data_IF_075757532578
#
_entry.id   IF_075757532578
#
_cell.length_a   1.000
_cell.length_b   1.000
_cell.length_c   1.000
_cell.angle_alpha   90.00
_cell.angle_beta   90.00
_cell.angle_gamma   90.00
#
_symmetry.space_group_name_H-M   'P 1'
#
loop_
_entity.id
_entity.type
_entity.pdbx_description
1 polymer ?
#
# COMPACT_ATOMS: atom_id res chain seq x y z
N UNK A 1 -0.11 -17.51 -8.89
CA UNK A 1 -0.63 -18.54 -9.05
C UNK A 1 -1.93 -18.52 -9.02
N UNK A 2 -3.04 -19.39 -9.73
CA UNK A 2 -4.18 -19.81 -10.16
C UNK A 2 -4.58 -19.69 -8.61
N UNK A 3 -5.90 -18.85 -9.02
CA UNK A 3 -6.98 -19.24 -7.39
C UNK A 3 -7.68 -20.20 -7.56
N UNK A 4 -8.00 -21.22 -6.27
CA UNK A 4 -8.98 -22.06 -6.32
C UNK A 4 -10.04 -21.32 -6.44
N UNK A 5 -10.82 -20.44 -7.09
CA UNK A 5 -11.99 -19.78 -6.60
C UNK A 5 -12.55 -20.56 -7.79
N UNK A 6 -13.96 -21.21 -7.55
CA UNK A 6 -14.77 -22.10 -8.65
C UNK A 6 -15.34 -20.87 -9.02
N UNK A 7 -15.46 -19.94 -9.86
CA UNK A 7 -15.96 -18.87 -10.33
C UNK A 7 -15.40 -19.20 -11.99
N UNK A 8 -16.74 -18.47 -13.02
CA UNK A 8 -16.36 -18.40 -13.93
C UNK A 8 -15.48 -18.34 -14.60
N UNK A 9 -14.90 -18.55 -15.75
CA UNK A 9 -13.70 -18.20 -16.26
C UNK A 9 -13.44 -16.90 -16.39
N UNK A 10 -14.18 -15.69 -16.37
CA UNK A 10 -14.21 -14.55 -16.54
C UNK A 10 -13.74 -13.73 -15.01
N UNK A 11 -14.61 -14.46 -14.09
CA UNK A 11 -14.03 -14.24 -12.66
C UNK A 11 -12.90 -14.53 -11.94
N UNK A 12 -12.59 -16.01 -12.55
CA UNK A 12 -11.80 -16.82 -12.62
C UNK A 12 -9.82 -15.76 -12.90
N UNK A 13 -10.18 -15.29 -13.93
CA UNK A 13 -9.11 -13.93 -14.68
C UNK A 13 -8.87 -12.83 -14.17
N UNK A 14 -10.35 -12.43 -13.39
CA UNK A 14 -10.39 -11.07 -12.90
C UNK A 14 -9.40 -10.92 -11.17
N UNK A 15 -10.02 -12.22 -10.66
CA UNK A 15 -9.21 -12.43 -9.21
C UNK A 15 -7.56 -12.98 -9.64
N UNK A 16 -7.30 -13.36 -10.55
CA UNK A 16 -5.67 -13.86 -10.61
C UNK A 16 -4.75 -12.36 -10.81
N UNK A 17 -5.85 -11.17 -11.71
CA UNK A 17 -4.96 -10.15 -12.07
C UNK A 17 -4.99 -8.93 -10.73
N UNK A 18 -6.12 -9.35 -10.47
CA UNK A 18 -6.20 -8.46 -8.68
C UNK A 18 -5.17 -9.41 -7.72
N UNK A 19 -4.87 -10.28 -7.97
CA UNK A 19 -3.90 -11.06 -7.18
C UNK A 19 -2.46 -10.33 -6.59
N UNK A 20 -2.43 -10.54 -8.32
CA UNK A 20 -0.96 -10.56 -8.88
C UNK A 20 -0.79 -8.90 -8.54
N UNK A 21 -1.36 -8.24 -8.95
CA UNK A 21 -1.40 -6.80 -8.76
C UNK A 21 -1.09 -6.58 -7.39
N UNK A 22 -2.54 -6.72 -6.51
CA UNK A 22 -1.89 -6.85 -4.99
C UNK A 22 -0.30 -6.70 -4.74
N UNK A 23 0.09 -8.14 -4.75
CA UNK A 23 1.33 -8.98 -4.57
C UNK A 23 2.88 -7.56 -5.08
N UNK A 24 1.85 -7.37 -6.39
CA UNK A 24 3.16 -6.15 -7.16
C UNK A 24 3.35 -4.61 -6.06
N UNK A 25 2.24 -4.76 -5.65
CA UNK A 25 2.34 -3.31 -4.96
C UNK A 25 3.07 -3.60 -3.48
N UNK A 26 2.97 -4.71 -3.13
CA UNK A 26 3.28 -4.76 -1.72
C UNK A 26 5.02 -5.35 -1.81
N UNK A 27 5.58 -6.23 -3.01
CA UNK A 27 6.70 -6.27 -2.96
C UNK A 27 7.41 -5.08 -3.61
N UNK A 28 6.91 -4.20 -4.53
CA UNK A 28 7.22 -2.90 -4.58
C UNK A 28 7.64 -2.13 -3.92
N UNK A 29 6.08 -1.74 -2.76
CA UNK A 29 6.09 -0.84 -1.63
C UNK A 29 7.25 -0.89 -0.81
N UNK A 30 7.44 -2.50 -0.20
CA UNK A 30 8.48 -3.36 0.85
C UNK A 30 10.10 -2.77 0.16
N UNK A 31 9.87 -2.90 -0.91
CA UNK A 31 11.65 -2.54 -1.93
C UNK A 31 11.85 -1.17 -1.14
N UNK A 32 10.93 -0.44 -2.02
CA UNK A 32 11.25 1.19 -2.19
C UNK A 32 11.51 1.44 -0.51
N UNK A 33 10.49 1.32 0.48
CA UNK A 33 10.43 1.66 1.37
C UNK A 33 11.58 0.89 2.27
N UNK A 34 11.95 -0.05 2.73
CA UNK A 34 12.56 -0.57 3.45
C UNK A 34 13.27 -0.17 4.02
N UNK A 35 14.19 1.28 3.52
CA UNK A 35 14.84 2.05 4.24
C UNK A 35 14.34 2.82 5.27
N UNK A 36 13.18 2.85 5.48
CA UNK A 36 12.32 3.31 6.10
C UNK A 36 12.68 2.92 7.96
N UNK A 37 13.12 1.71 7.77
CA UNK A 37 12.96 0.63 9.03
C UNK A 37 14.20 1.03 9.46
N UNK A 38 15.21 1.75 8.93
CA UNK A 38 16.90 2.28 9.14
C UNK A 38 16.26 3.72 10.37
N UNK A 39 15.24 3.93 10.14
CA UNK A 39 15.08 5.65 10.61
C UNK A 39 13.69 4.80 11.87
N UNK A 40 13.22 3.71 12.04
CA UNK A 40 12.45 3.41 12.74
C UNK A 40 11.18 3.64 12.66
N UNK A 41 11.08 3.78 11.09
CA UNK A 41 9.09 3.92 11.26
C UNK A 41 8.64 3.52 9.97
N UNK A 42 7.63 3.40 9.98
CA UNK A 42 6.68 2.96 8.99
C UNK A 42 6.69 3.73 7.63
N UNK A 43 5.83 3.25 6.72
CA UNK A 43 5.30 4.02 5.35
C UNK A 43 4.34 5.30 6.26
N UNK A 44 3.33 4.38 6.77
CA UNK A 44 2.00 5.51 7.04
C UNK A 44 2.91 6.55 7.95
N UNK A 45 3.78 6.57 8.80
CA UNK A 45 4.63 7.42 10.06
C UNK A 45 5.01 8.43 8.96
N UNK A 46 5.86 7.65 8.12
CA UNK A 46 6.56 8.55 7.09
C UNK A 46 5.53 9.76 6.46
N UNK A 47 4.58 8.73 6.06
CA UNK A 47 3.93 10.09 5.31
C UNK A 47 2.90 11.11 5.81
N UNK A 48 3.11 10.67 7.11
CA UNK A 48 2.23 11.74 8.31
C UNK A 48 2.87 12.51 8.49
N UNK A 49 4.70 12.20 8.92
CA UNK A 49 5.19 13.46 8.39
C UNK A 49 5.44 14.57 7.21
N UNK A 50 5.35 13.49 6.24
CA UNK A 50 5.43 13.77 5.13
C UNK A 50 4.42 15.45 4.75
N UNK A 51 3.14 14.72 5.12
CA UNK A 51 1.93 15.71 5.09
C UNK A 51 2.30 16.75 6.02
N UNK A 52 2.90 16.82 6.96
CA UNK A 52 3.34 17.56 7.98
C UNK A 52 3.95 18.67 7.54
N UNK A 53 4.73 18.17 7.03
CA UNK A 53 6.33 18.97 6.63
C UNK A 53 5.78 19.74 5.26
N UNK A 54 5.16 19.62 4.23
CA UNK A 54 4.95 20.32 3.28
C UNK A 54 3.59 21.01 2.97
N UNK A 55 2.63 20.67 4.28
CA UNK A 55 1.65 21.23 4.57
C UNK A 55 1.08 21.88 5.72
N UNK A 56 2.25 21.89 6.43
CA UNK A 56 2.28 22.54 7.95
C UNK A 56 1.18 21.78 8.76
N UNK A 57 1.01 21.97 10.08
CA UNK A 57 -0.32 21.65 11.04
C UNK A 57 -1.18 21.36 10.50
N UNK A 58 -1.66 20.02 10.80
CA UNK A 58 -3.21 19.22 10.37
C UNK A 58 -3.46 18.92 11.48
N UNK A 59 -5.09 18.63 11.72
CA UNK A 59 -5.50 18.02 12.98
C UNK A 59 -5.45 16.43 11.87
N UNK A 60 -5.54 15.32 13.20
CA UNK A 60 -5.68 14.00 13.02
C UNK A 60 -6.19 13.45 11.53
N UNK A 61 -7.84 14.37 11.94
CA UNK A 61 -8.69 14.17 11.10
C UNK A 61 -8.52 14.35 9.66
N UNK A 62 -7.73 15.47 9.29
CA UNK A 62 -7.32 15.84 8.12
C UNK A 62 -5.95 14.65 7.78
N UNK A 63 -5.44 14.87 8.33
CA UNK A 63 -4.12 13.29 7.64
C UNK A 63 -4.84 12.49 7.59
N UNK A 64 -6.00 12.26 8.55
CA UNK A 64 -6.60 10.49 7.93
C UNK A 64 -7.30 10.16 6.90
N UNK A 65 -7.48 11.53 6.14
CA UNK A 65 -8.14 11.45 5.18
C UNK A 65 -7.39 11.66 3.59
N UNK A 66 -6.01 11.31 3.84
CA UNK A 66 -4.88 10.98 2.59
C UNK A 66 -4.40 9.76 2.86
#
# INVERSE_FOLDING_TARGET
MPSRHAGSEAERRALNAYINLLRCTETVTADTCRHLADAGLTVGQFGTLEALYHLGPLCQRDIGRK
#
